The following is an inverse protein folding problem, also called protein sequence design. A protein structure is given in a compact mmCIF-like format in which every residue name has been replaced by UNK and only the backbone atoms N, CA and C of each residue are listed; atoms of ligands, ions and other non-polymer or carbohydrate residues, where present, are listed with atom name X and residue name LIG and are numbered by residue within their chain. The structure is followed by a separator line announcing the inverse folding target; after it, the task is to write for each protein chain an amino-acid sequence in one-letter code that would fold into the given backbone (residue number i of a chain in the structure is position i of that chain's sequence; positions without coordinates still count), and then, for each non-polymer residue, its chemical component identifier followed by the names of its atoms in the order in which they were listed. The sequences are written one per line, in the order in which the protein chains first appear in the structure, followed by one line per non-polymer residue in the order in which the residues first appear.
data_IF_890574588325
#
_entry.id   IF_890574588325
#
_cell.length_a   1.000
_cell.length_b   1.000
_cell.length_c   1.000
_cell.angle_alpha   90.00
_cell.angle_beta   90.00
_cell.angle_gamma   90.00
#
_symmetry.space_group_name_H-M   'P 1'
#
loop_
_entity.id
_entity.type
_entity.pdbx_description
1 polymer ?
#
# COMPACT_ATOMS: atom_id res chain seq x y z
N UNK A 1 2.56 -7.43 25.27
CA UNK A 1 3.91 -7.77 25.26
C UNK A 1 3.91 -7.17 23.39
N UNK A 2 3.27 -8.86 22.93
CA UNK A 2 3.51 -8.48 21.52
C UNK A 2 2.62 -6.93 20.37
N UNK A 3 1.23 -6.23 21.55
CA UNK A 3 0.98 -5.31 20.84
C UNK A 3 2.01 -4.14 21.19
N UNK A 4 2.72 -4.25 22.31
CA UNK A 4 3.49 -2.95 22.84
C UNK A 4 4.56 -2.79 21.69
N UNK A 5 5.30 -3.85 21.07
CA UNK A 5 6.25 -3.85 19.91
C UNK A 5 5.67 -3.29 18.90
N UNK A 6 4.65 -4.13 18.66
CA UNK A 6 3.67 -2.97 17.07
C UNK A 6 3.19 -1.61 17.42
N UNK A 7 3.17 -1.41 18.68
CA UNK A 7 2.73 0.13 19.08
C UNK A 7 4.35 1.17 18.82
N UNK A 8 5.00 0.56 19.34
CA UNK A 8 6.61 1.01 18.89
C UNK A 8 7.14 1.05 17.56
N UNK A 9 6.71 0.24 16.83
CA UNK A 9 6.90 0.07 15.28
C UNK A 9 6.16 1.04 14.40
N UNK A 10 4.75 1.02 14.94
CA UNK A 10 3.80 1.80 14.12
C UNK A 10 4.22 3.55 14.28
N UNK A 11 4.45 3.80 15.97
CA UNK A 11 5.00 5.28 16.06
C UNK A 11 5.87 5.09 15.40
N UNK A 12 7.26 4.70 15.63
CA UNK A 12 8.46 4.69 14.25
C UNK A 12 7.73 4.95 12.89
N UNK A 13 7.39 4.70 12.53
CA UNK A 13 7.16 4.45 11.26
C UNK A 13 5.56 6.30 11.19
N UNK A 14 5.24 6.19 11.70
CA UNK A 14 4.34 7.65 11.44
C UNK A 14 5.13 8.92 12.66
N UNK A 15 6.06 8.57 12.98
CA UNK A 15 6.66 9.99 13.76
C UNK A 15 8.24 10.06 13.07
N UNK A 16 8.71 9.09 12.68
CA UNK A 16 10.00 9.27 12.23
C UNK A 16 10.29 10.38 11.20
N UNK A 17 11.27 11.18 11.66
CA UNK A 17 12.17 12.35 10.16
C UNK A 17 12.47 11.29 9.18
N UNK A 18 13.23 10.60 9.51
CA UNK A 18 14.27 10.39 8.65
C UNK A 18 13.14 8.96 8.01
N UNK A 19 13.00 8.96 6.62
CA UNK A 19 12.46 8.50 5.46
C UNK A 19 13.08 7.02 5.67
N UNK A 20 14.41 6.76 5.55
CA UNK A 20 15.15 5.07 5.35
C UNK A 20 14.58 4.34 6.64
N UNK A 21 14.18 4.88 8.36
CA UNK A 21 13.62 4.69 9.57
C UNK A 21 12.52 3.88 8.98
N UNK A 22 11.28 4.72 8.47
CA UNK A 22 10.16 4.33 7.62
C UNK A 22 10.22 3.01 7.20
N UNK A 23 11.24 3.07 6.22
CA UNK A 23 11.34 2.50 4.81
C UNK A 23 11.77 0.59 5.41
N UNK A 24 12.69 0.38 6.61
CA UNK A 24 12.99 -0.73 6.50
C UNK A 24 11.99 -1.08 8.05
N UNK A 25 11.49 0.15 8.71
CA UNK A 25 10.28 -0.34 9.42
C UNK A 25 9.23 -1.08 9.09
N UNK A 26 8.47 -0.82 8.10
CA UNK A 26 7.63 -1.75 6.78
C UNK A 26 7.36 -3.37 6.79
N UNK A 27 8.85 -3.45 6.09
CA UNK A 27 9.14 -5.25 6.31
C UNK A 27 8.91 -5.97 7.72
N UNK A 28 9.42 -5.39 8.70
CA UNK A 28 9.22 -5.45 9.92
C UNK A 28 7.99 -5.58 10.30
N UNK A 29 7.34 -4.84 10.44
CA UNK A 29 5.67 -4.93 10.33
C UNK A 29 5.52 -6.25 9.71
N UNK A 30 5.43 -6.39 8.64
CA UNK A 30 5.40 -7.38 7.55
C UNK A 30 5.93 -9.58 8.43
N UNK A 31 6.92 -8.92 8.53
CA UNK A 31 7.72 -10.24 9.44
C UNK A 31 7.00 -10.46 10.78
N UNK A 32 6.77 -9.60 11.31
CA UNK A 32 5.80 -9.56 12.67
C UNK A 32 4.80 -9.97 12.48
N UNK A 33 3.64 -9.31 11.47
CA UNK A 33 2.13 -10.00 11.51
C UNK A 33 2.43 -11.71 11.09
N UNK A 34 3.05 -11.80 9.81
CA UNK A 34 2.97 -13.53 9.81
C UNK A 34 3.48 -14.07 11.07
N UNK A 35 4.81 -13.43 11.80
CA UNK A 35 4.92 -14.82 12.97
C UNK A 35 3.98 -15.01 13.88
N UNK A 36 3.15 -13.50 14.42
CA UNK A 36 2.06 -13.49 15.34
C UNK A 36 1.08 -13.36 14.99
N UNK A 37 0.53 -13.40 13.71
CA UNK A 37 -1.05 -13.41 13.47
C UNK A 37 -1.94 -14.12 14.64
N UNK A 38 -1.67 -15.18 14.83
CA UNK A 38 -2.88 -15.88 15.85
C UNK A 38 -3.26 -15.01 16.93
N UNK A 39 -1.98 -14.04 17.44
CA UNK A 39 -2.24 -13.76 18.85
C UNK A 39 -2.19 -11.80 18.39
N UNK A 40 -2.60 -11.57 17.37
CA UNK A 40 -3.14 -10.42 17.19
C UNK A 40 -4.32 -10.00 17.38
N UNK A 41 -4.79 -9.12 18.22
CA UNK A 41 -5.94 -8.82 17.99
C UNK A 41 -6.71 -8.41 16.80
N UNK A 42 -7.64 -8.37 16.21
CA UNK A 42 -8.81 -7.69 14.52
C UNK A 42 -8.49 -5.94 14.99
N UNK A 43 -8.40 -5.82 16.16
CA UNK A 43 -8.35 -4.13 16.38
C UNK A 43 -6.93 -3.95 15.67
N UNK A 44 -6.22 -4.39 16.10
CA UNK A 44 -3.95 -4.22 15.92
C UNK A 44 -4.18 -4.44 14.87
N UNK A 45 -4.77 -5.43 13.58
CA UNK A 45 -5.26 -5.91 12.12
C UNK A 45 -5.49 -4.48 11.41
N UNK A 46 -6.26 -3.47 11.92
CA UNK A 46 -7.33 -2.70 11.48
C UNK A 46 -6.35 -1.61 11.44
N UNK A 47 -5.82 -1.08 12.85
CA UNK A 47 -4.61 -0.07 13.09
C UNK A 47 -3.62 -0.31 12.23
N UNK A 48 -3.01 -1.93 11.74
CA UNK A 48 -2.02 -2.01 10.52
C UNK A 48 -2.23 -1.73 9.81
N UNK A 49 -3.14 -2.08 9.25
CA UNK A 49 -4.02 -1.62 7.75
C UNK A 49 -3.69 0.06 7.63
N UNK A 50 -4.44 0.58 8.40
CA UNK A 50 -4.54 2.03 8.29
C UNK A 50 -3.14 3.13 8.33
N UNK A 51 -2.07 2.16 8.73
CA UNK A 51 -0.60 2.94 9.28
C UNK A 51 -0.49 2.40 7.78
N UNK A 52 -0.53 1.73 7.21
CA UNK A 52 0.49 1.17 6.32
C UNK A 52 -0.38 1.95 5.54
N UNK A 53 -1.94 2.06 4.83
CA UNK A 53 -2.47 2.87 4.24
C UNK A 53 -2.20 4.61 3.50
N UNK A 54 -1.75 5.01 5.35
CA UNK A 54 -1.07 6.08 5.41
C UNK A 54 0.24 6.67 4.53
N UNK A 55 1.05 5.42 4.98
CA UNK A 55 1.96 4.76 3.96
C UNK A 55 1.97 5.21 2.67
N UNK A 56 1.15 4.70 1.91
CA UNK A 56 1.04 5.51 0.82
C UNK A 56 0.98 6.60 0.18
N UNK A 57 0.36 7.52 1.25
CA UNK A 57 0.55 8.51 0.47
C UNK A 57 2.03 9.42 1.70
N UNK A 58 2.78 8.70 1.54
CA UNK A 58 4.18 9.48 2.12
C UNK A 58 4.62 10.32 1.09
N UNK A 59 5.89 11.29 1.22
CA UNK A 59 6.17 12.17 0.52
C UNK A 59 7.29 11.55 -0.46
N UNK A 60 7.86 10.41 -0.19
CA UNK A 60 9.34 9.58 -0.81
C UNK A 60 8.49 8.57 -1.27
N UNK A 61 9.02 8.01 -2.42
CA UNK A 61 8.50 6.97 -3.38
C UNK A 61 8.95 5.83 -3.14
N UNK A 62 10.05 5.53 -2.24
CA UNK A 62 10.57 4.26 -2.08
C UNK A 62 10.02 4.07 -0.97
N UNK A 63 8.90 4.63 -0.01
CA UNK A 63 8.50 4.65 1.45
C UNK A 63 7.00 3.90 0.98
N UNK A 64 6.37 4.34 -0.49
CA UNK A 64 4.98 4.14 -0.89
C UNK A 64 5.03 2.62 -1.18
N UNK A 65 5.91 2.35 -2.19
CA UNK A 65 6.59 1.15 -3.10
C UNK A 65 6.38 0.23 -1.73
N UNK A 66 7.43 0.63 -0.63
CA UNK A 66 7.69 -0.44 0.23
C UNK A 66 6.16 -1.05 1.10
N UNK A 67 5.12 -0.06 1.33
CA UNK A 67 4.35 0.11 1.88
C UNK A 67 3.31 -0.84 1.91
N UNK A 68 3.71 -0.49 -0.46
CA UNK A 68 2.26 -1.38 -0.91
C UNK A 68 2.81 -2.97 -1.03
N UNK A 69 4.22 -2.98 -1.16
CA UNK A 69 4.96 -4.62 -0.97
C UNK A 69 4.14 -5.10 0.74
N UNK A 70 4.30 -4.27 1.48
CA UNK A 70 4.28 -5.14 2.78
C UNK A 70 2.55 -5.41 2.83
N UNK A 71 1.91 -3.99 2.35
CA UNK A 71 0.29 -4.06 2.37
C UNK A 71 -0.38 -5.40 1.53
N UNK A 72 0.43 -5.57 0.08
CA UNK A 72 0.28 -7.33 -0.52
C UNK A 72 0.34 -7.96 0.50
N UNK A 73 1.53 -8.28 1.26
CA UNK A 73 2.35 -8.96 2.31
C UNK A 73 0.89 -9.63 3.21
N UNK A 74 0.11 -8.53 3.78
CA UNK A 74 -0.72 -8.58 4.72
C UNK A 74 -1.93 -9.45 4.45
N UNK A 75 -2.26 -8.88 3.26
CA UNK A 75 -3.33 -8.65 2.20
C UNK A 75 -3.93 -10.33 2.03
N UNK A 76 -2.58 -10.85 1.53
CA UNK A 76 -2.90 -12.91 1.34
C UNK A 76 -3.02 -13.19 2.38
N UNK A 77 -2.74 -12.56 3.69
CA UNK A 77 -3.36 -13.41 4.77
C UNK A 77 -4.45 -12.68 5.45
N UNK A 78 -5.22 -11.93 4.89
CA UNK A 78 -6.41 -10.94 5.70
C UNK A 78 -7.95 -11.46 5.23
N UNK A 79 -8.72 -11.73 6.01
CA UNK A 79 -10.34 -12.00 5.47
C UNK A 79 -10.59 -11.31 4.32
N UNK A 80 -11.24 -11.90 3.84
CA UNK A 80 -12.21 -11.18 1.82
C UNK A 80 -12.79 -10.25 2.29
N UNK A 81 -13.62 -9.93 3.67
CA UNK A 81 -14.27 -8.36 3.67
C UNK A 81 -13.07 -7.55 4.09
N UNK A 82 -12.11 -7.76 4.48
CA UNK A 82 -10.94 -6.70 4.85
C UNK A 82 -10.76 -6.11 3.26
N UNK A 83 -9.97 -7.06 2.04
CA UNK A 83 -10.03 -7.19 0.72
C UNK A 83 -10.75 -5.86 -0.08
N UNK A 84 -12.62 -6.25 0.51
CA UNK A 84 -13.14 -5.67 -0.41
C UNK A 84 -13.09 -4.25 0.20
N UNK A 85 -13.32 -4.06 1.58
CA UNK A 85 -13.42 -2.78 1.93
C UNK A 85 -11.78 -1.49 1.33
N UNK A 86 -10.75 -2.51 1.40
CA UNK A 86 -9.76 -1.62 1.08
C UNK A 86 -9.78 -1.43 -0.82
N UNK A 87 -10.28 -2.10 -1.22
CA UNK A 87 -10.93 -2.04 -2.79
C UNK A 87 -11.70 -0.65 -3.01
N UNK A 88 -12.90 -1.00 -2.27
CA UNK A 88 -13.84 0.11 -2.58
C UNK A 88 -13.03 1.24 -1.80
N UNK A 89 -12.14 1.61 -1.33
CA UNK A 89 -11.79 2.71 -0.83
C UNK A 89 -10.55 3.38 -1.90
N UNK A 90 -9.65 2.26 -2.59
CA UNK A 90 -8.76 2.57 -3.12
C UNK A 90 -9.31 2.89 -4.60
N UNK A 91 -10.10 2.56 -5.12
CA UNK A 91 -11.00 2.41 -6.60
C UNK A 91 -11.87 4.16 -6.06
N UNK A 92 -12.17 4.50 -4.73
CA UNK A 92 -12.77 6.07 -4.41
C UNK A 92 -11.98 7.08 -4.44
N UNK A 93 -10.79 6.65 -3.60
CA UNK A 93 -9.57 7.51 -4.18
C UNK A 93 -8.90 7.53 -5.43
N UNK A 94 -8.96 6.37 -6.20
CA UNK A 94 -8.52 6.50 -7.49
C UNK A 94 -9.47 7.91 -8.33
N UNK A 95 -10.66 7.41 -7.93
CA UNK A 95 -11.68 8.28 -9.41
C UNK A 95 -11.67 9.79 -8.75
N UNK A 96 -11.71 9.94 -7.43
CA UNK A 96 -11.61 11.40 -6.62
C UNK A 96 -10.16 12.03 -7.16
N UNK A 97 -9.40 11.00 -7.54
CA UNK A 97 -7.94 12.14 -7.46
C UNK A 97 -7.69 12.86 -9.39
N UNK A 98 -8.30 13.64 -9.31
CA UNK A 98 -8.63 14.84 -10.44
C UNK A 98 -6.80 15.21 -10.43
N UNK A 99 -6.05 15.11 -11.60
CA UNK A 99 -4.85 15.58 -11.42
C UNK A 99 -5.27 17.23 -12.09
N UNK A 100 -5.52 18.45 -11.12
CA UNK A 100 -5.18 19.81 -11.90
C UNK A 100 -4.49 20.15 -12.81
N UNK A 101 -4.00 21.28 -13.38
CA UNK A 101 -3.30 21.76 -14.11
C UNK A 101 -1.47 22.11 -13.51
N UNK A 102 -0.78 21.39 -14.17
CA UNK A 102 0.46 21.26 -13.68
C UNK A 102 1.24 22.39 -12.85
N UNK A 103 0.08 23.81 -13.67
CA UNK A 103 0.61 25.11 -12.60
C UNK A 103 0.42 25.06 -11.05
N UNK A 104 -0.33 24.52 -10.84
CA UNK A 104 -1.98 24.60 -9.49
C UNK A 104 -0.73 23.39 -8.19
N UNK A 105 -0.11 24.83 -7.48
CA UNK A 105 0.41 23.93 -6.57
C UNK A 105 -0.02 22.67 -5.52
N UNK A 106 -1.56 22.60 -6.09
CA UNK A 106 -1.95 21.28 -5.51
C UNK A 106 -1.52 20.11 -6.16
N UNK A 107 -0.79 20.34 -7.23
CA UNK A 107 -0.55 19.08 -8.78
C UNK A 107 -0.10 18.10 -7.77
N UNK A 108 1.34 18.26 -6.97
CA UNK A 108 2.12 17.48 -6.60
C UNK A 108 1.39 16.23 -5.24
N UNK A 109 0.33 17.28 -4.23
CA UNK A 109 -0.47 16.35 -3.56
C UNK A 109 -1.15 15.46 -4.14
N UNK A 110 -2.45 16.09 -5.53
CA UNK A 110 -3.14 15.14 -6.72
C UNK A 110 -2.32 14.05 -6.89
N UNK A 111 -1.10 13.56 -7.42
CA UNK A 111 -0.06 12.92 -8.11
C UNK A 111 -0.08 11.79 -6.83
N UNK A 112 0.43 12.61 -5.67
CA UNK A 112 0.52 11.80 -4.74
C UNK A 112 -0.32 10.87 -3.97
N UNK A 113 -1.71 11.00 -3.85
CA UNK A 113 -2.87 10.73 -3.91
C UNK A 113 -2.98 9.60 -5.10
N UNK A 114 -3.11 9.71 -6.04
CA UNK A 114 -3.38 9.04 -6.95
C UNK A 114 -2.01 8.27 -7.31
N UNK A 115 -1.13 7.98 -7.15
CA UNK A 115 -0.02 6.68 -6.68
C UNK A 115 -0.53 6.24 -6.16
N UNK A 116 -0.45 6.49 -4.73
CA UNK A 116 -0.98 6.05 -3.28
C UNK A 116 -2.62 5.15 -3.97
N UNK A 117 -3.30 5.42 -4.91
CA UNK A 117 -4.23 4.64 -4.57
C UNK A 117 -3.83 3.53 -5.98
N UNK A 118 -3.12 3.57 -7.03
CA UNK A 118 -2.62 2.94 -8.01
C UNK A 118 -2.21 2.33 -7.49
N UNK A 119 -1.16 2.21 -6.01
CA UNK A 119 -0.23 1.76 -5.60
C UNK A 119 -1.15 0.48 -4.99
N UNK A 120 -2.00 0.83 -3.92
CA UNK A 120 -3.06 -0.24 -3.09
C UNK A 120 -3.69 -0.95 -4.21
N UNK A 121 -4.29 -0.44 -5.44
CA UNK A 121 -4.95 -1.51 -6.35
C UNK A 121 -3.90 -2.44 -6.78
N UNK A 122 -2.27 -1.96 -6.77
CA UNK A 122 -1.48 -3.27 -7.38
C UNK A 122 -1.34 -4.03 -6.53
N UNK A 123 -0.99 -3.48 -4.96
CA UNK A 123 -1.04 -4.71 -3.57
C UNK A 123 -2.06 -5.49 -3.29
N UNK A 124 -3.52 -4.96 -3.69
CA UNK A 124 -4.21 -5.81 -3.52
C UNK A 124 -4.43 -7.02 -4.40
N UNK A 125 -4.00 -6.85 -5.73
CA UNK A 125 -3.77 -7.83 -7.33
C UNK A 125 -2.91 -8.81 -6.95
N UNK A 126 -1.75 -8.16 -6.38
CA UNK A 126 -0.62 -8.91 -5.68
C UNK A 126 -0.25 -9.88 -5.00
N UNK A 127 -1.66 -9.41 -4.44
CA UNK A 127 -2.55 -10.75 -3.27
C UNK A 127 -2.81 -11.50 -3.64
N UNK A 128 -3.54 -11.63 -4.69
CA UNK A 128 -4.26 -13.16 -5.74
C UNK A 128 -3.55 -13.22 -6.61
N UNK A 129 -2.16 -14.00 -6.31
CA UNK A 129 -1.40 -14.52 -7.64
C UNK A 129 -2.16 -15.51 -8.41
N UNK A 130 -2.66 -16.27 -8.08
CA UNK A 130 -2.74 -17.28 -8.40
C UNK A 130 -4.70 -17.73 -8.91
N UNK A 131 -5.29 -16.72 -8.49
CA UNK A 131 -6.54 -16.46 -8.17
C UNK A 131 -7.82 -15.10 -9.10
N UNK A 132 -8.35 -15.25 -9.85
CA UNK A 132 -8.53 -14.31 -10.61
C UNK A 132 -9.87 -13.66 -9.74
N UNK A 133 -10.05 -12.42 -9.00
CA UNK A 133 -11.46 -12.24 -8.72
C UNK A 133 -12.35 -11.63 -9.44
N UNK A 134 -13.66 -11.75 -9.88
CA UNK A 134 -14.05 -10.87 -10.54
C UNK A 134 -14.16 -9.56 -10.69
N UNK A 135 -13.89 -9.02 -10.07
CA UNK A 135 -13.50 -7.60 -9.47
C UNK A 135 -12.22 -6.83 -10.07
N UNK A 136 -11.31 -8.22 -10.45
CA UNK A 136 -9.57 -7.63 -10.73
C UNK A 136 -9.72 -7.29 -12.38
N UNK A 137 -10.27 -7.76 -13.29
CA UNK A 137 -10.04 -7.13 -14.47
C UNK A 137 -10.81 -6.14 -14.85
N UNK A 138 -12.03 -6.06 -14.09
CA UNK A 138 -12.02 -4.50 -14.22
C UNK A 138 -11.39 -3.17 -13.72
N UNK A 139 -10.70 -3.35 -12.59
CA UNK A 139 -9.37 -2.48 -12.08
C UNK A 139 -8.71 -2.86 -12.97
N UNK A 140 -8.13 -3.69 -13.43
CA UNK A 140 -6.65 -3.59 -14.22
C UNK A 140 -7.09 -2.79 -15.81
N UNK A 141 -8.17 -3.00 -16.04
CA UNK A 141 -8.89 -2.34 -17.42
C UNK A 141 -9.11 -0.61 -17.30
N UNK A 142 -9.85 -0.80 -16.19
CA UNK A 142 -10.47 0.86 -16.56
C UNK A 142 -9.25 1.92 -15.40
N UNK A 143 -8.41 1.73 -14.41
CA UNK A 143 -7.34 2.04 -13.79
C UNK A 143 -6.07 1.78 -13.98
N UNK A 144 -6.16 0.56 -14.59
CA UNK A 144 -4.12 0.52 -14.57
C UNK A 144 -3.99 0.99 -16.13
N UNK A 145 -4.81 0.31 -16.88
CA UNK A 145 -4.62 0.66 -18.31
C UNK A 145 -4.68 2.25 -18.51
N UNK A 146 -5.53 2.91 -17.64
CA UNK A 146 -5.43 4.45 -18.17
C UNK A 146 -3.90 5.25 -17.11
N UNK A 147 -3.40 4.57 -16.48
CA UNK A 147 -2.58 4.76 -15.64
C UNK A 147 -1.37 4.24 -16.12
N UNK A 148 -1.03 3.42 -16.83
CA UNK A 148 0.57 3.47 -17.13
C UNK A 148 1.62 3.67 -17.84
N UNK A 149 1.03 4.82 -18.42
CA UNK A 149 1.81 6.33 -19.27
C UNK A 149 2.24 7.38 -17.96
N UNK A 150 1.63 7.10 -16.66
CA UNK A 150 2.00 8.16 -15.96
C UNK A 150 3.63 8.26 -15.30
N UNK A 151 4.54 9.22 -15.48
CA UNK A 151 5.70 9.23 -15.40
C UNK A 151 6.23 9.07 -14.15
N UNK A 152 5.12 8.60 -13.22
CA UNK A 152 6.02 7.83 -11.67
C UNK A 152 5.81 5.90 -12.22
N UNK A 153 7.04 5.88 -12.31
CA UNK A 153 6.82 4.73 -12.85
C UNK A 153 7.04 3.82 -11.72
N UNK A 154 5.60 2.78 -11.53
CA UNK A 154 5.42 1.81 -10.81
C UNK A 154 6.17 0.89 -10.97
N UNK A 155 7.00 0.72 -10.18
CA UNK A 155 8.04 -0.73 -10.37
C UNK A 155 7.52 -1.85 -9.81
N UNK A 156 6.42 -2.27 -10.96
CA UNK A 156 5.86 -3.60 -10.61
C UNK A 156 6.97 -4.86 -11.56
N UNK A 157 7.37 -4.92 -10.45
CA UNK A 157 8.56 -6.33 -10.71
C UNK A 157 10.11 -6.00 -10.73
N UNK A 158 10.56 -5.50 -9.25
CA UNK A 158 11.75 -5.76 -9.33
C UNK A 158 11.70 -7.23 -7.70
N UNK A 159 11.58 -8.36 -8.04
CA UNK A 159 12.63 -9.53 -7.41
C UNK A 159 12.93 -10.06 -8.79
N UNK A 160 12.82 -9.89 -10.23
CA UNK A 160 13.53 -10.12 -10.93
C UNK A 160 14.72 -9.72 -12.03
N UNK A 161 15.21 -8.80 -11.48
CA UNK A 161 16.52 -8.43 -11.20
C UNK A 161 17.32 -9.36 -11.24
N UNK A 162 17.59 -10.71 -11.46
CA UNK A 162 18.95 -11.29 -11.04
C UNK A 162 19.81 -10.84 -10.32
N UNK A 163 20.53 -11.84 -9.51
CA UNK A 163 21.74 -11.88 -8.85
C UNK A 163 21.95 -12.14 -10.11
N UNK A 164 23.18 -11.46 -10.68
CA UNK A 164 24.39 -11.88 -11.29
C UNK A 164 25.47 -11.03 -10.67
#
# INVERSE_FOLDING_TARGET
MVNQVLDAIFEAIQTSPSWRVRLKALPLVQVFYFRQVPLISEIKIVEMLEVLCKCLDDEVVEVREMAATTLSGILRLSPRRSVLTLKDRFVRLAKNSHIPNRQDPGYGKAIRQRHAAILGICALVDSYPYTVEKWMPELLTNILAEHTYDPVRVLIGSPFKSRR
#
